data_IF_698971279997
#
_entry.id   IF_698971279997
#
_cell.length_a   1.000
_cell.length_b   1.000
_cell.length_c   1.000
_cell.angle_alpha   90.00
_cell.angle_beta   90.00
_cell.angle_gamma   90.00
#
_symmetry.space_group_name_H-M   'P 1'
#
loop_
_entity.id
_entity.type
_entity.pdbx_description
1 polymer ?
#
# COMPACT_ATOMS: atom_id res chain seq x y z
N UNK A 1 3.74 -14.07 4.22
CA UNK A 1 2.55 -13.95 3.74
C UNK A 1 2.12 -13.41 4.92
N UNK A 2 1.57 -11.86 4.35
CA UNK A 2 1.10 -10.65 5.15
C UNK A 2 -0.09 -10.78 5.80
N UNK A 3 -0.03 -11.64 6.93
CA UNK A 3 -1.22 -11.75 7.81
C UNK A 3 -1.43 -10.53 8.83
N UNK A 4 -1.32 -9.66 8.53
CA UNK A 4 -1.60 -8.30 9.82
C UNK A 4 -3.56 -8.12 9.21
N UNK A 5 -3.62 -8.25 9.94
CA UNK A 5 -5.45 -7.71 9.19
C UNK A 5 -5.86 -6.05 9.12
N UNK A 6 -5.01 -5.21 9.73
CA UNK A 6 -4.78 -3.70 9.53
C UNK A 6 -4.58 -3.31 8.08
N UNK A 7 -3.57 -4.11 7.94
CA UNK A 7 -3.11 -3.98 6.59
C UNK A 7 -3.51 -4.12 4.94
N UNK A 8 -3.95 -5.15 5.42
CA UNK A 8 -5.31 -6.26 4.48
C UNK A 8 -6.33 -4.72 4.64
N UNK A 9 -7.01 -4.55 5.38
CA UNK A 9 -7.91 -3.73 5.19
C UNK A 9 -7.52 -2.18 4.63
N UNK A 10 -5.94 -1.66 4.88
CA UNK A 10 -5.89 -0.71 3.93
C UNK A 10 -5.85 -0.67 2.56
N UNK A 11 -5.00 -2.21 2.39
CA UNK A 11 -4.63 -2.40 0.38
C UNK A 11 -6.27 -2.13 0.30
N UNK A 12 -7.54 -3.33 0.96
CA UNK A 12 -8.84 -3.00 0.82
C UNK A 12 -9.58 -1.43 0.11
N UNK A 13 -9.24 -0.59 0.97
CA UNK A 13 -9.30 0.67 1.12
C UNK A 13 -9.14 1.06 -0.35
N UNK A 14 -7.75 0.96 -0.15
CA UNK A 14 -6.97 1.81 -1.94
C UNK A 14 -7.66 1.29 -2.89
N UNK A 15 -8.12 -0.02 -3.23
CA UNK A 15 -8.41 -1.00 -3.85
C UNK A 15 -9.58 -0.30 -4.64
N UNK A 16 -10.29 -0.39 -3.12
CA UNK A 16 -12.42 0.34 -3.40
C UNK A 16 -11.84 1.23 -4.09
N UNK A 17 -11.12 2.46 -4.32
CA UNK A 17 -10.57 4.11 -4.57
C UNK A 17 -10.42 3.36 -5.92
N UNK A 18 -10.14 2.87 -6.54
CA UNK A 18 -9.24 2.22 -7.83
C UNK A 18 -7.71 1.83 -7.73
N UNK A 19 -7.59 2.17 -6.73
CA UNK A 19 -5.46 1.82 -6.60
C UNK A 19 -5.42 0.51 -6.58
N UNK A 20 -4.19 0.32 -7.73
CA UNK A 20 -3.75 -1.11 -7.82
C UNK A 20 -2.20 -1.36 -6.51
N UNK A 21 -2.47 -2.77 -6.01
CA UNK A 21 -1.18 -2.33 -5.62
C UNK A 21 -0.63 -3.91 -5.64
N UNK A 22 0.60 -3.78 -6.38
CA UNK A 22 1.49 -5.25 -6.27
C UNK A 22 2.42 -5.26 -4.76
N UNK A 23 2.32 -6.23 -4.44
CA UNK A 23 3.43 -6.91 -3.32
C UNK A 23 4.49 -7.95 -4.11
N UNK A 24 5.76 -7.32 -4.04
CA UNK A 24 6.92 -8.23 -4.45
C UNK A 24 7.78 -8.78 -2.97
N UNK A 25 8.21 -9.79 -2.90
CA UNK A 25 9.22 -10.20 -1.86
C UNK A 25 9.66 -9.69 -0.88
N UNK A 26 10.29 -7.99 -1.36
CA UNK A 26 10.47 -6.73 0.03
C UNK A 26 9.98 -5.66 -0.50
N UNK A 27 8.56 -5.48 -1.53
CA UNK A 27 8.22 -3.98 -2.10
C UNK A 27 6.57 -4.29 -1.27
N UNK A 28 6.26 -3.02 -1.72
CA UNK A 28 4.58 -2.69 -1.89
C UNK A 28 4.23 -1.58 -3.00
N UNK A 29 4.28 -1.98 -4.05
CA UNK A 29 4.36 -0.68 -4.89
C UNK A 29 2.93 -0.40 -4.95
N UNK A 30 2.16 0.61 -5.10
CA UNK A 30 1.14 1.68 -4.75
C UNK A 30 1.20 2.15 -6.22
N UNK A 31 -0.06 2.20 -7.04
CA UNK A 31 -0.11 2.85 -8.63
C UNK A 31 -1.02 4.29 -8.50
N UNK A 32 -0.17 5.47 -8.52
CA UNK A 32 -1.22 6.10 -8.58
C UNK A 32 -1.88 6.67 -9.93
N UNK A 33 -1.87 6.18 -11.28
CA UNK A 33 -2.63 6.04 -12.54
C UNK A 33 -4.01 7.04 -12.27
N UNK A 34 -4.67 6.39 -11.05
CA UNK A 34 -6.56 6.56 -11.17
C UNK A 34 -6.65 7.84 -9.90
N UNK A 35 -5.50 7.38 -9.01
CA UNK A 35 -5.67 7.95 -7.63
C UNK A 35 -4.52 9.12 -7.14
N UNK A 36 -5.00 10.24 -6.44
CA UNK A 36 -4.14 11.62 -7.16
C UNK A 36 -3.06 11.23 -5.60
N UNK A 37 -1.64 11.74 -5.95
CA UNK A 37 -0.36 10.96 -6.01
C UNK A 37 -0.43 11.40 -4.34
N UNK A 38 -0.82 12.59 -4.20
CA UNK A 38 -0.68 12.85 -2.63
C UNK A 38 -2.16 11.80 -1.55
N UNK A 39 -2.97 11.19 -2.21
CA UNK A 39 -3.90 10.21 -1.79
C UNK A 39 -2.99 9.17 -1.69
N UNK A 40 -2.11 8.80 -2.69
CA UNK A 40 -1.89 7.41 -2.91
C UNK A 40 -0.52 7.36 -1.41
N UNK A 41 0.26 8.70 -1.69
CA UNK A 41 1.61 8.66 -0.42
C UNK A 41 0.76 8.59 1.04
N UNK A 42 -0.37 9.05 1.32
CA UNK A 42 -1.33 9.10 2.52
C UNK A 42 -1.52 7.62 2.59
N UNK A 43 -1.93 6.50 1.89
CA UNK A 43 -2.24 5.26 2.11
C UNK A 43 -0.71 4.47 2.73
N UNK A 44 0.83 5.29 1.79
CA UNK A 44 1.68 4.70 1.49
C UNK A 44 2.33 4.54 2.74
N UNK A 45 1.82 5.72 3.36
CA UNK A 45 2.46 5.89 5.05
C UNK A 45 2.11 5.49 5.84
N UNK A 46 0.26 5.47 5.90
CA UNK A 46 -0.09 4.04 6.62
C UNK A 46 0.00 2.60 6.77
N UNK A 47 0.66 1.97 5.49
CA UNK A 47 0.55 0.64 5.33
C UNK A 47 2.57 0.83 5.77
N UNK A 48 3.20 2.13 5.69
CA UNK A 48 4.18 1.63 6.21
C UNK A 48 4.63 1.64 7.79
N UNK A 49 3.85 2.39 8.44
CA UNK A 49 2.83 2.35 9.52
C UNK A 49 2.71 0.95 10.14
N UNK A 50 1.78 0.19 9.13
CA UNK A 50 1.46 -1.22 9.51
C UNK A 50 2.11 -2.29 9.70
N UNK A 51 3.27 -1.96 8.48
CA UNK A 51 4.13 -3.04 8.55
C UNK A 51 5.24 -2.79 9.08
N UNK A 52 5.21 -3.35 10.41
CA UNK A 52 6.08 -2.67 11.36
C UNK A 52 7.27 -4.10 11.49
N UNK A 53 6.54 -5.38 11.07
CA UNK A 53 6.82 -6.50 11.22
C UNK A 53 7.49 -7.16 9.98
N UNK A 54 7.49 -6.84 8.80
CA UNK A 54 7.58 -7.23 7.76
C UNK A 54 8.89 -6.58 7.18
N UNK A 55 8.99 -5.08 7.08
CA UNK A 55 9.82 -3.98 6.79
C UNK A 55 10.04 -4.15 5.41
N UNK A 56 8.93 -4.33 4.42
CA UNK A 56 9.02 -4.08 3.31
C UNK A 56 9.26 -2.48 2.80
N UNK A 57 9.48 -2.37 1.57
CA UNK A 57 10.15 -1.23 0.99
C UNK A 57 8.66 -0.33 0.39
N UNK A 58 7.57 0.23 0.45
CA UNK A 58 6.58 1.13 0.28
C UNK A 58 6.80 2.24 -0.64
N UNK A 59 6.76 1.57 -2.01
CA UNK A 59 7.01 2.70 -3.15
C UNK A 59 5.83 3.15 -3.81
N UNK A 60 5.43 4.37 -4.06
CA UNK A 60 4.23 5.13 -4.97
C UNK A 60 5.44 5.29 -6.32
N UNK A 61 4.27 4.42 -7.29
CA UNK A 61 4.74 4.51 -8.56
C UNK A 61 3.40 5.06 -9.49
N UNK A 62 3.79 6.07 -10.66
CA UNK A 62 2.49 6.74 -11.41
C UNK A 62 2.71 5.46 -12.55
#
# INVERSE_FOLDING_TARGET
>A
MINHPSLQREFSRFRSLGGQIRIDNNKIVLYSMIIPEDITELFAQRIRRLDVENLLEVVVEI
#
